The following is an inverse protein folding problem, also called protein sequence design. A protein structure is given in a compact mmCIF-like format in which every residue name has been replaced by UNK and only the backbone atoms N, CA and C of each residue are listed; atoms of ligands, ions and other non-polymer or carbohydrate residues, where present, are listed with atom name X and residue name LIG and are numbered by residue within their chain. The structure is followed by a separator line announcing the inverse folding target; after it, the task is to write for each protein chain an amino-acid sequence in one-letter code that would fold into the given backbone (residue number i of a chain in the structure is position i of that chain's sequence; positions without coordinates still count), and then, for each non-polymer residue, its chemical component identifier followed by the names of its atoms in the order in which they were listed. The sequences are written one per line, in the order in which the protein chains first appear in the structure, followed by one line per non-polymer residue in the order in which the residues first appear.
data_IF_279666110844
#
_entry.id   IF_279666110844
#
_cell.length_a   1.000
_cell.length_b   1.000
_cell.length_c   1.000
_cell.angle_alpha   90.00
_cell.angle_beta   90.00
_cell.angle_gamma   90.00
#
_symmetry.space_group_name_H-M   'P 1'
#
loop_
_entity.id
_entity.type
_entity.pdbx_description
1 polymer ?
#
# COMPACT_ATOMS: atom_id res chain seq x y z
N UNK A 1 12.16 1.90 21.82
CA UNK A 1 13.53 1.64 22.68
C UNK A 1 14.65 1.90 22.22
N UNK A 2 15.41 1.79 20.68
CA UNK A 2 15.82 1.79 20.14
C UNK A 2 15.87 3.40 19.09
N UNK A 3 14.66 3.80 18.74
CA UNK A 3 14.32 5.01 18.45
C UNK A 3 15.16 6.23 19.72
N UNK A 4 13.94 5.83 20.31
CA UNK A 4 14.83 6.58 21.68
C UNK A 4 16.41 7.15 21.69
N UNK A 5 17.23 6.28 21.44
CA UNK A 5 18.90 6.92 21.43
C UNK A 5 18.81 7.83 20.80
N UNK A 6 18.10 8.06 19.38
CA UNK A 6 18.74 8.48 18.22
C UNK A 6 17.33 9.99 18.56
N UNK A 7 16.61 10.21 19.10
CA UNK A 7 16.07 11.20 19.19
C UNK A 7 15.45 11.97 17.75
N UNK A 8 15.39 11.59 16.87
CA UNK A 8 15.29 11.45 15.87
C UNK A 8 14.08 11.37 14.88
N UNK A 9 13.25 12.04 14.33
CA UNK A 9 11.58 11.71 13.40
C UNK A 9 11.72 10.70 12.77
N UNK A 10 11.31 9.78 12.69
CA UNK A 10 10.92 8.54 12.42
C UNK A 10 9.65 8.41 11.34
N UNK A 11 9.63 7.50 10.27
CA UNK A 11 8.08 7.05 9.58
C UNK A 11 8.43 5.86 9.37
N UNK A 12 7.06 4.82 9.56
CA UNK A 12 7.53 3.23 9.39
C UNK A 12 6.37 2.78 8.61
N UNK A 13 6.79 2.19 7.39
CA UNK A 13 5.42 1.44 6.86
C UNK A 13 5.71 -0.03 7.05
N UNK A 14 4.54 -1.07 6.70
CA UNK A 14 4.24 -2.19 6.55
C UNK A 14 4.18 -3.06 5.11
N UNK A 15 4.71 -4.44 4.83
CA UNK A 15 4.23 -4.90 3.70
C UNK A 15 2.78 -5.98 3.55
N UNK A 16 1.71 -5.56 2.86
CA UNK A 16 0.28 -6.49 3.53
C UNK A 16 0.26 -7.78 2.23
N UNK A 17 -0.02 -9.04 2.84
CA UNK A 17 -0.04 -9.69 1.63
C UNK A 17 -1.61 -9.97 1.24
N UNK A 18 -2.20 -11.04 0.57
CA UNK A 18 -2.95 -10.88 -0.37
C UNK A 18 -4.14 -11.14 0.62
N UNK A 19 -3.84 -11.63 2.30
CA UNK A 19 -5.33 -11.69 2.82
C UNK A 19 -5.13 -10.11 3.53
N UNK A 20 -4.65 -9.39 3.25
CA UNK A 20 -4.69 -7.84 3.73
C UNK A 20 -4.13 -8.17 5.29
N UNK A 21 -3.08 -8.67 5.60
CA UNK A 21 -2.06 -8.47 6.99
C UNK A 21 -1.22 -8.46 6.33
N UNK A 22 -0.22 -8.17 7.64
CA UNK A 22 1.09 -7.94 7.75
C UNK A 22 1.35 -9.75 8.00
N UNK A 23 2.64 -10.12 7.36
CA UNK A 23 3.46 -11.43 8.03
C UNK A 23 3.19 -11.33 9.39
N UNK A 24 2.92 -11.16 10.25
CA UNK A 24 2.48 -11.71 11.98
C UNK A 24 1.02 -11.49 11.82
N UNK A 25 0.30 -11.37 10.80
CA UNK A 25 -1.77 -10.95 10.94
C UNK A 25 -1.74 -10.05 11.46
N UNK A 26 -1.12 -8.92 11.34
CA UNK A 26 -1.87 -7.53 11.97
C UNK A 26 -2.62 -6.71 10.88
N UNK A 27 -3.87 -6.62 10.72
CA UNK A 27 -4.66 -5.88 9.72
C UNK A 27 -4.25 -4.47 9.36
N UNK A 28 -4.40 -3.46 8.51
CA UNK A 28 -4.31 -1.76 8.26
C UNK A 28 -5.28 -1.60 9.42
N UNK A 29 -5.98 -2.05 10.15
CA UNK A 29 -7.02 -1.62 11.34
C UNK A 29 -6.25 -1.35 12.57
N UNK A 30 -5.65 -2.65 12.57
CA UNK A 30 -4.84 -2.83 14.09
C UNK A 30 -3.65 -2.30 14.14
N UNK A 31 -3.00 -2.00 13.10
CA UNK A 31 -1.86 -1.42 13.05
C UNK A 31 -1.90 0.36 13.01
N UNK A 32 -2.96 0.71 13.12
CA UNK A 32 -3.10 1.95 12.85
C UNK A 32 -3.08 1.90 14.63
N UNK A 33 -3.71 1.44 15.16
CA UNK A 33 -4.37 1.34 17.07
C UNK A 33 -3.07 0.89 17.44
N UNK A 34 -2.39 -0.09 17.05
CA UNK A 34 -0.97 -0.35 17.75
C UNK A 34 -0.43 1.28 17.83
N UNK A 35 0.09 1.92 16.47
CA UNK A 35 0.95 3.16 15.98
C UNK A 35 0.22 3.82 17.14
N UNK A 36 -0.88 3.92 17.33
CA UNK A 36 -1.42 5.48 18.12
C UNK A 36 -0.98 4.89 19.60
N UNK A 37 -0.72 3.72 20.33
CA UNK A 37 -0.25 3.67 21.71
C UNK A 37 0.81 3.55 21.73
N UNK A 38 2.25 3.34 21.04
CA UNK A 38 3.73 3.50 21.13
C UNK A 38 3.70 4.65 21.73
N UNK A 39 4.51 4.41 22.80
CA UNK A 39 4.94 5.33 23.45
C UNK A 39 5.92 6.69 22.47
N UNK A 40 6.69 5.91 21.53
CA UNK A 40 7.81 6.33 20.87
C UNK A 40 7.51 6.19 19.66
N UNK A 41 6.47 6.57 18.76
CA UNK A 41 5.52 6.33 17.59
C UNK A 41 5.99 7.32 16.80
N UNK A 42 5.67 6.70 15.30
CA UNK A 42 6.20 7.16 14.40
C UNK A 42 5.29 8.58 14.15
N UNK A 43 6.10 9.61 13.08
CA UNK A 43 5.59 11.17 13.05
C UNK A 43 4.77 10.83 11.54
N UNK A 44 4.96 9.62 10.90
CA UNK A 44 4.20 8.78 9.32
C UNK A 44 4.31 7.77 9.56
N UNK A 45 3.07 7.03 8.83
CA UNK A 45 3.09 5.35 8.94
C UNK A 45 2.08 4.90 7.39
N UNK A 46 2.74 3.72 7.30
CA UNK A 46 1.86 3.60 6.33
C UNK A 46 2.12 2.20 5.76
N UNK A 47 1.44 2.00 4.22
CA UNK A 47 1.98 0.56 3.62
C UNK A 47 3.17 1.13 2.27
N UNK A 48 3.98 -0.20 2.10
CA UNK A 48 4.42 -0.36 0.92
C UNK A 48 4.72 -1.91 0.38
N UNK A 49 4.68 -1.54 -0.75
CA UNK A 49 5.13 -3.21 -1.79
C UNK A 49 3.91 -3.79 -1.45
N UNK A 50 3.78 -5.25 -1.18
CA UNK A 50 2.38 -5.67 -1.12
C UNK A 50 1.89 -6.63 -2.82
N UNK A 51 1.18 -7.03 -2.63
CA UNK A 51 0.92 -7.49 -3.93
C UNK A 51 0.39 -6.45 -4.95
N UNK A 52 0.16 -5.55 -5.20
CA UNK A 52 -0.38 -4.65 -6.57
C UNK A 52 -0.62 -3.11 -6.02
N UNK A 53 -1.18 -2.11 -6.84
CA UNK A 53 -1.59 -0.84 -6.65
C UNK A 53 -2.74 -0.76 -5.84
N UNK A 54 -3.75 -1.98 -6.44
CA UNK A 54 -4.99 -2.15 -5.77
C UNK A 54 -4.89 -2.53 -4.61
N UNK A 55 -4.46 -3.59 -3.90
CA UNK A 55 -4.43 -4.35 -2.82
C UNK A 55 -3.92 -3.19 -1.66
N UNK A 56 -3.17 -1.98 -2.20
CA UNK A 56 -2.22 -1.42 -1.52
C UNK A 56 -3.16 -0.32 -0.98
N UNK A 57 -3.81 0.38 -1.87
CA UNK A 57 -4.97 1.32 -1.69
C UNK A 57 -5.63 0.69 -0.83
N UNK A 58 -6.77 -0.47 -0.58
CA UNK A 58 -7.70 -1.11 0.30
C UNK A 58 -6.99 -1.03 1.76
N UNK A 59 -5.27 -1.36 1.49
CA UNK A 59 -4.69 -1.11 2.81
C UNK A 59 -4.79 0.29 3.31
N UNK A 60 -4.45 1.55 2.52
CA UNK A 60 -4.58 2.73 3.16
C UNK A 60 -5.88 3.38 3.09
N UNK A 61 -6.68 2.63 2.66
CA UNK A 61 -8.05 3.08 2.87
C UNK A 61 -8.49 3.03 4.78
N UNK A 62 -8.03 1.11 4.85
CA UNK A 62 -7.99 0.97 6.74
C UNK A 62 -7.54 1.24 7.24
N UNK A 63 -6.43 2.24 6.85
CA UNK A 63 -5.28 2.54 7.93
C UNK A 63 -5.98 3.94 7.91
N UNK A 64 -6.51 4.70 7.23
CA UNK A 64 -6.58 6.09 7.15
C UNK A 64 -7.89 6.26 7.71
N UNK A 65 -8.76 5.30 8.12
CA UNK A 65 -10.31 5.39 9.16
C UNK A 65 -9.91 5.79 10.25
N UNK A 66 -8.55 5.61 11.04
CA UNK A 66 -8.48 6.06 12.12
C UNK A 66 -6.71 5.91 12.43
N UNK A 67 -6.61 7.08 11.01
CA UNK A 67 -5.02 7.79 11.09
C UNK A 67 -5.16 8.81 11.45
N UNK A 68 -4.05 9.62 13.01
CA UNK A 68 -3.62 10.30 13.46
C UNK A 68 -2.77 11.28 12.96
N UNK A 69 -2.06 10.96 12.13
CA UNK A 69 -1.20 11.08 11.41
C UNK A 69 -0.69 10.89 9.94
N UNK A 70 0.42 11.52 8.89
CA UNK A 70 0.71 11.15 7.33
C UNK A 70 0.40 9.70 7.17
N UNK A 71 -0.41 9.23 6.48
CA UNK A 71 -0.14 8.06 5.92
C UNK A 71 0.58 7.98 4.79
N UNK A 72 1.36 7.11 4.49
CA UNK A 72 2.15 6.41 3.41
C UNK A 72 1.45 5.62 2.57
N UNK A 73 1.72 5.97 1.04
CA UNK A 73 1.46 4.76 0.05
C UNK A 73 2.53 4.63 -0.92
N UNK A 74 2.84 3.66 -0.72
CA UNK A 74 4.19 3.49 -1.67
C UNK A 74 4.22 1.99 -2.67
N UNK A 75 2.99 2.29 -3.60
CA UNK A 75 2.67 0.79 -4.39
C UNK A 75 4.29 0.29 -4.98
N UNK A 76 4.22 -0.93 -5.64
CA UNK A 76 4.55 -1.65 -6.68
C UNK A 76 4.23 -1.01 -8.09
N UNK A 77 5.07 -0.71 -9.13
CA UNK A 77 4.65 -0.26 -10.11
C UNK A 77 3.98 -1.64 -11.33
N UNK A 78 3.04 -2.08 -11.05
CA UNK A 78 2.16 -3.15 -10.94
C UNK A 78 2.55 -4.19 -10.96
N UNK A 79 1.62 -5.27 -11.23
CA UNK A 79 1.89 -6.82 -10.55
C UNK A 79 3.05 -7.57 -10.69
N UNK A 80 4.02 -8.12 -9.91
CA UNK A 80 4.95 -8.68 -10.48
C UNK A 80 4.75 -9.98 -10.98
N UNK A 81 4.92 -10.02 -12.69
CA UNK A 81 5.23 -11.33 -13.09
C UNK A 81 6.72 -12.28 -13.31
N UNK A 82 6.59 -12.98 -13.43
CA UNK A 82 7.82 -13.74 -13.33
C UNK A 82 7.70 -14.55 -14.89
N UNK A 83 8.64 -13.73 -15.41
CA UNK A 83 9.32 -13.86 -16.94
C UNK A 83 10.60 -14.66 -17.17
N UNK A 84 11.27 -15.88 -17.58
CA UNK A 84 12.32 -15.51 -18.13
C UNK A 84 13.73 -15.92 -16.65
N UNK A 85 12.66 -16.04 -15.71
CA UNK A 85 13.51 -16.56 -14.34
C UNK A 85 13.56 -15.24 -13.88
N UNK A 86 13.05 -13.85 -13.97
CA UNK A 86 13.20 -12.68 -13.87
C UNK A 86 11.53 -12.08 -13.24
N UNK A 87 11.74 -11.14 -11.90
CA UNK A 87 10.34 -10.44 -11.80
C UNK A 87 10.39 -9.26 -12.25
N UNK A 88 9.55 -9.07 -13.64
CA UNK A 88 8.66 -7.69 -14.45
C UNK A 88 7.72 -7.07 -13.52
N UNK A 89 7.87 -5.71 -13.57
CA UNK A 89 6.53 -4.88 -13.21
C UNK A 89 6.20 -4.06 -14.70
N UNK A 90 4.85 -4.40 -14.35
CA UNK A 90 4.08 -3.98 -15.82
C UNK A 90 3.48 -2.58 -15.69
N UNK A 91 3.54 -2.19 -14.39
CA UNK A 91 2.81 -0.23 -14.19
C UNK A 91 3.69 0.38 -15.19
N UNK A 92 3.05 1.15 -16.00
CA UNK A 92 3.87 2.49 -16.70
C UNK A 92 3.44 3.39 -16.12
N UNK A 93 4.16 4.78 -16.35
CA UNK A 93 4.13 5.59 -15.76
C UNK A 93 2.49 6.43 -15.92
N UNK A 94 1.61 6.11 -16.66
CA UNK A 94 0.08 6.38 -16.67
C UNK A 94 -0.40 6.06 -15.64
N UNK A 95 -0.46 4.57 -15.25
CA UNK A 95 -0.98 3.79 -14.12
C UNK A 95 -0.37 4.63 -12.67
N UNK A 96 0.97 3.95 -12.74
CA UNK A 96 1.60 4.87 -11.33
C UNK A 96 0.82 6.30 -11.14
N UNK A 97 0.87 6.93 -12.25
CA UNK A 97 0.01 8.37 -12.15
C UNK A 97 -1.38 8.09 -11.75
N UNK A 98 -2.09 7.11 -11.97
CA UNK A 98 -3.72 7.27 -11.29
C UNK A 98 -3.45 6.51 -9.84
N UNK A 99 -2.73 5.99 -10.00
CA UNK A 99 -1.78 5.45 -8.36
C UNK A 99 -1.86 6.17 -7.64
N UNK A 100 -1.08 7.33 -8.12
CA UNK A 100 -0.74 8.86 -7.31
C UNK A 100 -2.12 9.77 -7.06
N UNK A 101 -3.15 9.41 -7.67
CA UNK A 101 -4.37 10.58 -8.08
C UNK A 101 -5.38 9.56 -6.60
N UNK A 102 -5.48 8.14 -6.57
CA UNK A 102 -6.44 7.46 -6.06
C UNK A 102 -5.31 7.24 -4.65
N UNK A 103 -4.34 7.19 -4.38
CA UNK A 103 -3.68 6.95 -3.01
C UNK A 103 -4.24 8.31 -2.11
N UNK A 104 -3.85 9.55 -3.40
CA UNK A 104 -3.95 10.73 -2.55
C UNK A 104 -5.89 10.45 -2.03
N UNK A 105 -6.63 10.50 -3.11
CA UNK A 105 -8.05 10.56 -2.67
C UNK A 105 -8.56 9.44 -1.61
N UNK A 106 -7.63 8.49 -1.56
CA UNK A 106 -7.61 7.48 0.01
C UNK A 106 -6.95 8.01 1.31
N UNK A 107 -6.67 9.07 1.42
CA UNK A 107 -5.83 9.79 2.23
C UNK A 107 -4.82 9.78 2.46
N UNK A 108 -3.67 9.12 1.43
CA UNK A 108 -2.22 9.69 1.31
C UNK A 108 -1.89 10.75 1.41
N UNK A 109 -1.02 11.03 2.45
CA UNK A 109 -0.15 12.75 2.51
C UNK A 109 1.00 12.15 2.01
N UNK A 110 1.51 11.08 2.02
CA UNK A 110 3.05 11.02 1.44
C UNK A 110 2.90 9.39 0.36
N UNK A 111 3.22 10.10 -0.93
CA UNK A 111 2.72 9.01 -2.05
C UNK A 111 4.60 8.84 -2.98
N UNK A 112 4.56 7.89 -3.21
CA UNK A 112 5.76 7.16 -3.59
C UNK A 112 5.74 5.85 -4.54
N UNK A 113 6.62 4.98 -4.90
CA UNK A 113 6.68 3.80 -5.62
C UNK A 113 7.58 2.81 -5.11
N UNK A 114 7.38 2.13 -4.91
CA UNK A 114 8.23 0.52 -4.27
C UNK A 114 9.14 -0.33 -5.78
N UNK A 115 8.53 -1.12 -5.79
CA UNK A 115 9.34 -2.53 -6.54
C UNK A 115 8.78 -1.93 -8.13
N UNK A 116 9.71 -1.66 -9.27
CA UNK A 116 9.86 -1.51 -10.00
C UNK A 116 9.46 0.18 -10.39
N UNK A 117 9.40 0.58 -9.81
CA UNK A 117 9.32 2.45 -10.08
C UNK A 117 10.56 2.61 -10.23
N UNK A 118 10.50 3.60 -11.30
CA UNK A 118 11.77 4.41 -12.05
C UNK A 118 11.39 5.70 -12.09
N UNK A 119 12.61 6.76 -12.33
CA UNK A 119 12.11 8.36 -12.10
C UNK A 119 11.23 8.47 -13.05
N UNK A 120 10.81 7.87 -14.38
CA UNK A 120 9.80 8.24 -15.14
C UNK A 120 8.29 8.13 -14.55
N UNK A 121 7.97 7.13 -13.82
CA UNK A 121 6.63 7.23 -13.12
C UNK A 121 7.10 8.23 -11.65
N UNK A 122 7.55 8.49 -10.81
CA UNK A 122 7.87 9.46 -10.01
C UNK A 122 7.17 10.93 -10.93
N UNK A 123 8.14 11.07 -11.96
CA UNK A 123 7.43 12.39 -13.22
C UNK A 123 6.06 12.39 -13.18
N UNK A 124 5.80 11.18 -14.00
CA UNK A 124 4.49 11.22 -14.23
C UNK A 124 3.39 11.16 -12.82
N UNK A 125 3.59 10.67 -11.63
CA UNK A 125 3.10 10.74 -10.48
C UNK A 125 3.13 12.42 -10.06
N UNK A 126 4.32 13.01 -9.70
CA UNK A 126 4.32 14.17 -9.95
C UNK A 126 3.38 15.28 -10.38
N UNK A 127 3.83 15.41 -11.48
CA UNK A 127 2.47 15.76 -12.39
C UNK A 127 1.17 15.57 -12.39
N UNK A 128 0.76 14.29 -12.06
CA UNK A 128 -0.42 13.92 -11.54
C UNK A 128 -0.92 14.92 -10.31
N UNK A 129 -0.32 14.73 -9.31
CA UNK A 129 -0.88 15.17 -8.27
C UNK A 129 -0.21 16.86 -8.18
N UNK A 130 0.25 17.61 -9.20
CA UNK A 130 0.44 18.93 -9.55
C UNK A 130 -1.29 19.45 -10.18
N UNK A 131 -1.88 18.34 -10.44
CA UNK A 131 -3.19 18.67 -11.07
C UNK A 131 -4.36 18.04 -10.80
N UNK A 132 -3.89 17.63 -9.07
CA UNK A 132 -4.84 17.17 -8.00
C UNK A 132 -6.11 17.89 -7.53
N UNK A 133 -7.49 17.54 -8.15
CA UNK A 133 -8.29 18.05 -7.90
C UNK A 133 -9.32 17.03 -6.57
N UNK A 134 -9.72 18.17 -5.33
CA UNK A 134 -10.33 17.08 -4.45
C UNK A 134 -11.44 16.59 -5.18
N UNK A 135 -11.57 15.26 -4.52
CA UNK A 135 -12.41 14.66 -5.07
C UNK A 135 -12.86 13.57 -3.61
N UNK A 136 -14.05 12.59 -4.10
CA UNK A 136 -14.62 11.68 -3.02
C UNK A 136 -13.42 10.90 -2.68
N UNK A 137 -13.66 10.03 -1.19
CA UNK A 137 -12.85 8.86 -1.53
C UNK A 137 -13.67 7.45 -2.22
N UNK A 138 -12.62 7.20 -3.23
CA UNK A 138 -12.96 5.88 -4.47
C UNK A 138 -13.84 4.69 -4.02
N UNK A 139 -14.16 4.25 -4.42
CA UNK A 139 -15.06 2.88 -4.34
C UNK A 139 -13.70 2.17 -4.67
N UNK A 140 -14.13 0.97 -4.18
CA UNK A 140 -13.20 -0.33 -4.41
C UNK A 140 -13.34 -0.99 -5.78
N UNK A 141 -14.96 -0.77 -6.19
CA UNK A 141 -15.53 -1.00 -8.08
C UNK A 141 -14.38 0.17 -8.64
N UNK A 142 -13.75 1.11 -8.52
CA UNK A 142 -13.09 2.25 -9.39
C UNK A 142 -11.79 2.46 -8.76
N UNK A 143 -11.34 1.72 -7.93
CA UNK A 143 -9.88 1.19 -7.89
C UNK A 143 -9.50 0.13 -8.45
N UNK A 144 -10.35 -1.43 -8.61
CA UNK A 144 -9.92 -2.31 -9.17
C UNK A 144 -10.10 -2.12 -10.80
N UNK A 145 -11.01 -1.08 -11.08
CA UNK A 145 -11.28 -0.75 -12.51
C UNK A 145 -9.56 0.18 -13.24
N UNK A 146 -9.23 0.87 -12.16
CA UNK A 146 -8.54 1.36 -12.34
C UNK A 146 -6.81 0.98 -12.42
N UNK A 147 -6.47 0.34 -11.53
CA UNK A 147 -5.54 -0.76 -11.10
C UNK A 147 -5.24 -1.71 -11.38
N UNK A 148 -6.56 -2.72 -11.37
CA UNK A 148 -6.36 -4.10 -11.87
C UNK A 148 -7.40 -4.54 -10.45
N UNK A 149 -7.56 -6.28 -10.57
CA UNK A 149 -8.32 -6.36 -9.81
C UNK A 149 -7.57 -6.68 -8.54
N UNK A 150 -8.11 -6.77 -7.52
CA UNK A 150 -7.64 -7.32 -6.17
C UNK A 150 -7.15 -8.25 -6.04
N UNK A 151 -6.32 -8.92 -5.04
CA UNK A 151 -5.69 -10.36 -4.66
C UNK A 151 -6.38 -11.02 -4.14
N UNK A 152 -7.47 -10.48 -3.44
CA UNK A 152 -8.71 -11.19 -2.40
C UNK A 152 -10.03 -10.47 -2.53
N UNK A 153 -10.97 -11.56 -2.06
CA UNK A 153 -12.47 -10.27 -1.71
C UNK A 153 -12.36 -9.25 -0.14
N UNK A 154 -11.54 -10.00 0.48
CA UNK A 154 -11.75 -9.61 2.15
C UNK A 154 -10.30 -8.54 2.58
N UNK A 155 -10.80 -7.47 2.77
CA UNK A 155 -9.38 -6.65 3.17
C UNK A 155 -8.69 -7.09 4.70
N UNK A 156 -9.08 -8.73 4.92
CA UNK A 156 -8.14 -9.10 6.38
C UNK A 156 -9.32 -8.72 7.60
N UNK A 157 -9.83 -8.17 7.83
CA UNK A 157 -10.93 -7.78 8.89
C UNK A 157 -11.81 -9.00 8.55
N UNK A 158 -12.86 -9.54 9.87
CA UNK A 158 -13.61 -10.51 10.13
C UNK A 158 -13.37 -11.91 10.52
N UNK A 159 -14.16 -12.76 11.05
CA UNK A 159 -13.47 -13.88 11.25
C UNK A 159 -14.09 -15.23 10.43
N UNK A 160 -14.00 -14.54 8.67
CA UNK A 160 -13.80 -15.43 7.55
C UNK A 160 -12.86 -16.11 7.75
N UNK A 161 -12.60 -17.25 6.87
CA UNK A 161 -11.89 -18.82 7.00
C UNK A 161 -10.48 -17.62 6.55
N UNK A 162 -9.03 -16.98 7.25
CA UNK A 162 -8.11 -17.29 6.51
C UNK A 162 -7.97 -17.94 5.44
N UNK A 163 -7.25 -16.50 4.26
CA UNK A 163 -7.08 -17.07 3.47
C UNK A 163 -6.35 -18.61 3.11
N UNK A 164 -6.47 -19.81 2.52
CA UNK A 164 -5.23 -20.65 2.73
C UNK A 164 -3.91 -20.41 2.16
N UNK A 165 -2.76 -19.93 2.43
CA UNK A 165 -1.67 -19.38 2.27
C UNK A 165 -1.60 -21.03 1.14
N UNK A 166 -1.70 -20.36 -0.43
CA UNK A 166 -1.10 -21.36 -1.06
C UNK A 166 -0.05 -21.40 -1.05
N UNK A 167 1.21 -22.37 -0.27
CA UNK A 167 2.76 -22.54 -0.72
C UNK A 167 2.40 -23.50 -2.16
N UNK A 168 2.55 -21.94 -3.47
CA UNK A 168 3.17 -23.01 -4.62
C UNK A 168 4.09 -24.00 -3.84
N UNK A 169 3.88 -25.26 -4.49
CA UNK A 169 4.65 -26.49 -3.88
C UNK A 169 6.17 -26.13 -4.86
N UNK A 170 6.66 -27.31 -4.51
CA UNK A 170 8.16 -27.17 -4.42
C UNK A 170 8.48 -27.77 -6.01
N UNK A 171 8.83 -26.46 -6.48
CA UNK A 171 9.27 -27.03 -8.34
C UNK A 171 10.58 -27.89 -8.16
N UNK A 172 10.24 -28.91 -8.43
CA UNK A 172 11.27 -29.95 -8.41
C UNK A 172 11.98 -29.66 -9.81
#
# INVERSE_FOLDING_TARGET
EAIENINAPWVGTMSFDTAGRTMMGVTSHDMSNLVKKMKYGPIGFGANCGVGASDLLRTVLGLNENADRPVIAKGNAGIPKYVDGHIHYDGTPEVMAEYAVLARACGATIIGGCCGTMPAHLKAMRRALDNYEVRDVPSLSEISKALGPFSSETDGTGDGPKPARVRRGQRR
#
